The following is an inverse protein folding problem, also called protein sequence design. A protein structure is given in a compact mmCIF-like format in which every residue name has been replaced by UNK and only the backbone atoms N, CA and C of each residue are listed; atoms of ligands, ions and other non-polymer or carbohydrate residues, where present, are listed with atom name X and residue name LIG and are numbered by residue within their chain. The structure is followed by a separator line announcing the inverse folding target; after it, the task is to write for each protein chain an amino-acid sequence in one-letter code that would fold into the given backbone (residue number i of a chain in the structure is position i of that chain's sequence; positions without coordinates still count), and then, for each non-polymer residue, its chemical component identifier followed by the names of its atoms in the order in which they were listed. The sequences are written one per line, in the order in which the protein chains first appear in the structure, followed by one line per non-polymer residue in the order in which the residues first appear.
data_IF_655167473075
#
_entry.id   IF_655167473075
#
_cell.length_a   1.000
_cell.length_b   1.000
_cell.length_c   1.000
_cell.angle_alpha   90.00
_cell.angle_beta   90.00
_cell.angle_gamma   90.00
#
_symmetry.space_group_name_H-M   'P 1'
#
loop_
_entity.id
_entity.type
_entity.pdbx_description
1 polymer ?
#
# COMPACT_ATOMS: atom_id res chain seq x y z
N UNK A 1 44.27 -23.55 -64.96
CA UNK A 1 44.96 -23.62 -63.93
C UNK A 1 43.72 -23.28 -62.95
N UNK A 2 42.65 -23.92 -62.29
CA UNK A 2 41.76 -23.46 -61.76
C UNK A 2 41.80 -22.60 -60.26
N UNK A 3 42.02 -21.38 -59.89
CA UNK A 3 42.30 -21.31 -58.37
C UNK A 3 41.42 -21.12 -57.63
N UNK A 4 41.49 -22.16 -56.42
CA UNK A 4 40.63 -22.36 -55.38
C UNK A 4 40.69 -21.65 -54.13
N UNK A 5 39.57 -20.74 -53.71
CA UNK A 5 39.70 -20.00 -52.64
C UNK A 5 38.92 -20.37 -51.26
N UNK A 6 39.80 -20.87 -50.14
CA UNK A 6 39.46 -21.24 -48.99
C UNK A 6 38.31 -20.40 -48.38
N UNK A 7 37.21 -21.09 -47.94
CA UNK A 7 35.86 -21.41 -48.08
C UNK A 7 36.23 -20.91 -46.08
N UNK A 8 36.25 -19.86 -45.63
CA UNK A 8 35.95 -20.08 -43.69
C UNK A 8 34.74 -20.39 -43.51
N UNK A 9 34.31 -21.50 -42.85
CA UNK A 9 33.13 -21.66 -42.16
C UNK A 9 33.32 -20.74 -40.88
N UNK A 10 32.37 -19.78 -40.76
CA UNK A 10 32.21 -19.05 -39.69
C UNK A 10 31.07 -20.14 -38.95
N UNK A 11 32.11 -20.79 -37.27
CA UNK A 11 31.03 -20.92 -36.81
C UNK A 11 30.26 -20.42 -35.18
N UNK A 12 28.79 -20.39 -35.72
CA UNK A 12 28.33 -19.64 -35.11
C UNK A 12 28.00 -20.25 -33.86
N UNK A 13 28.77 -19.52 -32.83
CA UNK A 13 28.58 -20.26 -31.56
C UNK A 13 27.11 -19.48 -30.33
N UNK A 14 26.21 -20.64 -30.64
CA UNK A 14 25.07 -20.43 -30.49
C UNK A 14 25.18 -20.71 -28.55
N UNK A 15 25.32 -19.89 -27.94
CA UNK A 15 25.54 -19.92 -26.59
C UNK A 15 24.12 -20.43 -26.14
N UNK A 16 23.68 -21.15 -25.19
CA UNK A 16 22.69 -21.71 -24.11
C UNK A 16 22.16 -20.37 -23.47
N UNK A 17 21.08 -20.21 -23.96
CA UNK A 17 20.29 -19.17 -23.28
C UNK A 17 20.55 -19.49 -21.91
N UNK A 18 20.99 -19.16 -20.63
CA UNK A 18 20.85 -19.38 -19.18
C UNK A 18 19.00 -19.14 -19.32
N UNK A 19 18.20 -20.72 -18.81
CA UNK A 19 16.75 -20.78 -18.80
C UNK A 19 16.46 -19.82 -17.65
N UNK A 20 15.34 -18.58 -17.85
CA UNK A 20 15.09 -17.35 -16.92
C UNK A 20 14.18 -18.20 -15.56
N UNK A 21 14.13 -18.26 -14.89
CA UNK A 21 13.72 -18.22 -13.68
C UNK A 21 12.70 -17.36 -13.32
N UNK A 22 11.74 -17.79 -13.01
CA UNK A 22 10.12 -17.04 -12.69
C UNK A 22 9.93 -17.23 -11.60
N UNK A 23 9.74 -15.98 -10.73
CA UNK A 23 8.86 -15.82 -9.03
C UNK A 23 7.91 -14.91 -9.42
N UNK A 24 6.43 -15.88 -9.19
CA UNK A 24 5.32 -14.93 -9.32
C UNK A 24 4.87 -14.60 -8.16
N UNK A 25 4.54 -13.36 -8.08
CA UNK A 25 4.35 -12.52 -6.69
C UNK A 25 2.85 -11.72 -6.98
N UNK A 26 2.37 -11.73 -5.90
CA UNK A 26 0.78 -10.58 -5.82
C UNK A 26 0.22 -10.34 -4.59
N UNK A 27 -0.03 -9.31 -4.67
CA UNK A 27 -0.77 -8.86 -3.45
C UNK A 27 -0.81 -7.03 -3.40
N UNK A 28 -0.77 -6.32 -2.24
CA UNK A 28 -0.98 -5.22 -2.02
C UNK A 28 -0.59 -4.02 -3.42
N UNK A 29 -1.67 -2.90 -3.68
CA UNK A 29 -1.22 -1.87 -4.50
C UNK A 29 0.00 -1.07 -3.48
N UNK A 30 -0.53 -0.84 -2.40
CA UNK A 30 0.33 0.36 -1.80
C UNK A 30 1.79 0.48 -1.92
N UNK A 31 2.66 -1.13 -2.41
CA UNK A 31 3.91 -0.64 -2.37
C UNK A 31 4.22 -0.65 -3.78
N UNK A 32 3.27 -0.68 -4.64
CA UNK A 32 3.75 -1.60 -5.76
C UNK A 32 4.58 -0.78 -6.52
N UNK A 33 4.53 0.88 -6.56
CA UNK A 33 5.43 2.12 -7.47
C UNK A 33 6.98 1.51 -6.98
N UNK A 34 7.28 1.44 -5.33
CA UNK A 34 8.56 1.09 -5.66
C UNK A 34 8.89 -0.84 -5.65
N UNK A 35 7.80 -1.64 -5.50
CA UNK A 35 8.34 -2.86 -6.08
C UNK A 35 8.66 -3.30 -7.22
N UNK A 36 7.59 -2.57 -8.26
CA UNK A 36 7.89 -2.62 -9.33
C UNK A 36 9.35 -2.13 -10.25
N UNK A 37 9.69 -1.08 -9.33
CA UNK A 37 11.29 -0.50 -9.67
C UNK A 37 11.89 -1.55 -9.25
N UNK A 38 12.30 -1.82 -7.60
CA UNK A 38 13.14 -2.82 -7.45
C UNK A 38 13.14 -4.41 -7.95
N UNK A 39 12.14 -4.62 -8.39
CA UNK A 39 11.97 -5.57 -9.56
C UNK A 39 12.49 -5.78 -10.97
N UNK A 40 12.44 -4.19 -11.73
CA UNK A 40 12.62 -4.22 -12.65
C UNK A 40 14.26 -3.97 -12.89
N UNK A 41 14.76 -3.24 -11.34
CA UNK A 41 16.18 -3.10 -11.08
C UNK A 41 17.15 -4.28 -11.07
N UNK A 42 16.35 -5.94 -10.44
CA UNK A 42 17.25 -6.63 -10.01
C UNK A 42 16.88 -7.33 -11.22
N UNK A 43 15.77 -7.23 -12.26
CA UNK A 43 16.07 -7.77 -13.36
C UNK A 43 17.28 -7.36 -14.42
N UNK A 44 17.51 -6.45 -14.11
CA UNK A 44 18.73 -5.71 -14.91
C UNK A 44 20.04 -6.10 -14.12
N UNK A 45 20.46 -6.37 -13.41
CA UNK A 45 21.25 -6.94 -12.70
C UNK A 45 21.44 -8.34 -12.68
N UNK A 46 20.35 -9.36 -12.69
CA UNK A 46 19.95 -10.55 -12.50
C UNK A 46 19.22 -10.84 -13.85
N UNK A 47 19.80 -11.05 -14.91
CA UNK A 47 18.93 -10.97 -16.14
C UNK A 47 18.19 -12.20 -16.64
N UNK A 48 18.68 -13.16 -15.71
CA UNK A 48 18.38 -14.81 -15.68
C UNK A 48 17.08 -14.97 -14.80
N UNK A 49 16.52 -13.70 -13.44
CA UNK A 49 15.53 -13.74 -12.54
C UNK A 49 14.56 -12.57 -13.23
N UNK A 50 13.14 -13.50 -13.28
CA UNK A 50 11.92 -12.62 -13.74
C UNK A 50 11.19 -12.22 -11.74
N UNK A 51 10.55 -11.31 -11.68
CA UNK A 51 9.94 -11.14 -10.47
C UNK A 51 8.70 -10.88 -11.00
N UNK A 52 7.67 -11.66 -11.28
CA UNK A 52 6.53 -11.31 -11.84
C UNK A 52 5.32 -11.13 -10.60
N UNK A 53 4.93 -9.50 -10.67
CA UNK A 53 4.20 -9.25 -9.29
C UNK A 53 2.70 -8.82 -9.81
N UNK A 54 1.77 -9.16 -9.39
CA UNK A 54 0.26 -8.80 -9.55
C UNK A 54 0.27 -7.61 -8.24
N UNK A 55 0.03 -6.80 -9.02
CA UNK A 55 -1.17 -5.63 -7.72
C UNK A 55 -2.22 -5.75 -7.74
N UNK A 56 -3.39 -6.35 -6.75
CA UNK A 56 -4.37 -7.16 -6.46
C UNK A 56 -4.83 -7.04 -5.15
N UNK A 57 -4.48 -6.21 -4.52
CA UNK A 57 -4.64 -6.05 -2.88
C UNK A 57 -4.41 -7.08 -2.25
N UNK A 58 -3.63 -6.70 -0.82
CA UNK A 58 -3.35 -8.03 0.30
C UNK A 58 -3.94 -8.74 0.14
N UNK A 59 -5.41 -8.76 0.43
CA UNK A 59 -6.30 -9.52 0.53
C UNK A 59 -6.23 -10.65 -0.69
N UNK A 60 -5.74 -10.39 -1.83
CA UNK A 60 -5.62 -10.91 -3.10
C UNK A 60 -3.72 -11.66 -3.02
N UNK A 61 -3.20 -11.07 -2.31
CA UNK A 61 -1.62 -11.75 -2.33
C UNK A 61 -2.19 -12.64 -0.92
N UNK A 62 -2.49 -12.40 0.02
CA UNK A 62 -2.80 -13.49 1.34
C UNK A 62 -3.32 -14.81 0.51
N UNK A 63 -4.41 -14.84 0.08
CA UNK A 63 -5.04 -15.89 -0.49
C UNK A 63 -4.26 -16.61 -1.36
N UNK A 64 -3.83 -15.99 -2.13
CA UNK A 64 -2.59 -16.38 -3.24
C UNK A 64 -1.52 -17.20 -2.65
N UNK A 65 -0.49 -16.52 -1.57
CA UNK A 65 0.28 -17.52 -0.98
C UNK A 65 -0.26 -18.22 0.27
N UNK A 66 -1.50 -18.25 0.39
CA UNK A 66 -1.94 -19.23 1.50
C UNK A 66 -2.21 -20.84 0.47
N UNK A 67 -2.82 -19.83 -0.35
CA UNK A 67 -2.99 -21.34 -1.58
C UNK A 67 -2.18 -22.03 -2.33
N UNK A 68 -0.83 -21.66 -1.74
CA UNK A 68 0.57 -21.78 -2.68
C UNK A 68 0.43 -21.64 -4.18
N UNK A 69 -0.30 -20.91 -4.64
CA UNK A 69 -0.51 -20.39 -5.87
C UNK A 69 0.30 -19.13 -6.73
N UNK A 70 0.72 -18.52 -5.70
CA UNK A 70 2.34 -17.42 -6.29
C UNK A 70 3.72 -17.95 -5.12
N UNK A 71 4.41 -17.71 -5.50
CA UNK A 71 5.87 -17.88 -4.60
C UNK A 71 6.07 -17.16 -3.67
N UNK A 72 4.99 -15.89 -3.27
CA UNK A 72 5.11 -15.20 -2.23
C UNK A 72 4.09 -14.13 -2.28
N UNK A 73 3.71 -13.43 -1.93
CA UNK A 73 2.63 -12.42 -1.38
C UNK A 73 3.11 -10.97 -0.89
N UNK A 74 2.35 -10.09 -1.00
CA UNK A 74 2.36 -9.31 -0.10
C UNK A 74 1.22 -8.24 0.80
N UNK A 75 1.58 -7.43 1.57
CA UNK A 75 0.23 -7.03 2.61
C UNK A 75 0.70 -5.91 3.68
N UNK A 76 -0.28 -5.00 3.39
CA UNK A 76 0.00 -3.69 4.24
C UNK A 76 -0.44 -3.69 5.32
N UNK A 77 -1.18 -4.46 5.67
CA UNK A 77 -1.99 -5.47 7.22
C UNK A 77 -1.22 -6.62 7.45
N UNK A 78 -0.35 -6.90 8.55
CA UNK A 78 -0.02 -8.30 9.24
C UNK A 78 -1.39 -9.31 8.86
N UNK A 79 -0.49 -10.72 8.47
CA UNK A 79 -2.04 -12.01 8.55
C UNK A 79 -2.26 -11.89 9.97
N UNK A 80 -3.46 -11.83 9.89
CA UNK A 80 -4.30 -12.82 11.55
C UNK A 80 -3.46 -13.93 11.55
N UNK A 81 -3.51 -14.30 12.93
CA UNK A 81 -3.50 -15.87 13.46
C UNK A 81 -4.51 -16.79 12.69
N UNK A 82 -5.69 -16.19 12.27
CA UNK A 82 -6.55 -17.40 11.43
C UNK A 82 -5.99 -17.56 10.25
N UNK A 83 -5.61 -16.01 9.77
CA UNK A 83 -4.73 -16.89 8.36
C UNK A 83 -3.77 -17.38 8.07
N UNK A 84 -2.55 -17.16 8.89
CA UNK A 84 -1.58 -17.52 9.43
C UNK A 84 -2.27 -19.52 9.56
N UNK A 85 -2.73 -19.61 10.35
CA UNK A 85 -3.00 -20.87 10.72
C UNK A 85 -3.67 -21.89 9.08
N UNK A 86 -4.78 -20.77 8.34
CA UNK A 86 -4.93 -21.51 7.25
C UNK A 86 -4.11 -21.69 5.96
N UNK A 87 -2.96 -20.96 6.14
CA UNK A 87 -1.41 -21.79 5.27
C UNK A 87 -1.05 -23.34 5.10
N UNK A 88 -1.28 -23.37 4.16
CA UNK A 88 -0.49 -24.93 3.98
C UNK A 88 1.14 -24.81 4.26
N UNK A 89 1.92 -24.00 4.29
CA UNK A 89 3.26 -23.48 4.85
C UNK A 89 3.68 -22.45 5.50
N UNK A 90 4.17 -22.61 6.77
CA UNK A 90 4.39 -21.42 7.39
C UNK A 90 4.69 -20.03 6.83
N UNK A 91 4.17 -19.15 6.93
CA UNK A 91 4.42 -17.73 6.30
C UNK A 91 4.99 -16.80 7.00
N UNK A 92 6.24 -16.32 6.55
CA UNK A 92 7.08 -15.20 7.52
C UNK A 92 6.68 -13.96 6.68
N UNK A 93 6.51 -12.57 7.67
CA UNK A 93 5.67 -11.56 7.47
C UNK A 93 7.42 -10.83 7.51
N UNK A 94 8.11 -10.02 6.32
CA UNK A 94 9.12 -9.29 6.07
C UNK A 94 8.62 -8.11 5.83
N UNK A 95 8.92 -7.31 6.93
CA UNK A 95 8.77 -5.67 6.37
C UNK A 95 9.54 -5.28 5.20
N UNK A 96 9.07 -4.47 4.86
CA UNK A 96 10.12 -3.95 3.42
C UNK A 96 10.21 -2.23 3.98
N UNK A 97 9.06 -1.33 3.59
CA UNK A 97 9.21 -0.23 3.49
C UNK A 97 8.12 0.05 4.77
N UNK A 98 8.23 1.59 4.64
CA UNK A 98 7.10 2.35 5.64
C UNK A 98 6.25 2.98 4.08
N UNK A 99 5.01 3.30 4.20
CA UNK A 99 4.41 4.58 3.29
C UNK A 99 3.23 5.16 4.65
N UNK A 100 2.68 5.81 3.82
CA UNK A 100 1.55 7.00 4.85
C UNK A 100 0.09 6.90 3.87
N UNK A 101 -0.61 6.75 4.66
CA UNK A 101 -2.07 6.36 3.81
C UNK A 101 -2.77 7.79 3.91
N UNK A 102 -3.22 8.93 2.82
CA UNK A 102 -3.79 10.33 3.14
C UNK A 102 -4.90 10.49 2.47
N UNK A 103 -5.82 11.69 3.33
CA UNK A 103 -7.20 11.96 2.94
C UNK A 103 -6.92 12.62 1.95
N UNK A 104 -7.19 12.10 0.43
CA UNK A 104 -7.08 12.38 -1.01
C UNK A 104 -8.24 13.06 -1.71
N UNK A 105 -8.60 13.98 -1.57
CA UNK A 105 -9.57 14.71 -2.27
C UNK A 105 -9.88 15.64 -3.50
N UNK A 106 -10.85 16.21 -3.78
CA UNK A 106 -10.77 17.27 -5.13
C UNK A 106 -12.30 17.63 -5.08
N UNK A 107 -11.84 18.65 -4.71
CA UNK A 107 -12.62 20.13 -4.44
C UNK A 107 -12.18 21.64 -5.52
N UNK A 108 -13.05 21.42 -6.70
CA UNK A 108 -12.45 22.46 -7.88
C UNK A 108 -12.56 23.68 -7.30
N UNK A 109 -10.97 24.61 -8.07
CA UNK A 109 -11.33 25.63 -7.40
C UNK A 109 -10.72 26.36 -5.82
N UNK A 110 -10.94 24.83 -4.90
CA UNK A 110 -10.15 25.50 -3.47
C UNK A 110 -8.65 25.63 -3.82
N UNK A 111 -8.14 26.67 -2.85
CA UNK A 111 -6.86 27.01 -2.96
C UNK A 111 -6.42 26.73 -1.27
N UNK A 112 -5.73 26.09 -1.67
CA UNK A 112 -4.83 25.70 0.31
C UNK A 112 -5.15 24.17 0.28
N UNK A 113 -4.63 24.13 1.33
CA UNK A 113 -4.87 22.81 2.52
C UNK A 113 -5.98 22.51 3.04
N UNK A 114 -6.86 21.46 3.15
CA UNK A 114 -8.06 21.14 4.31
C UNK A 114 -6.88 20.03 5.44
N UNK A 115 -7.38 20.87 6.59
CA UNK A 115 -6.63 19.64 7.95
C UNK A 115 -8.22 18.75 8.07
N UNK A 116 -7.77 17.82 8.69
CA UNK A 116 -8.59 16.66 8.53
C UNK A 116 -8.51 16.14 10.35
N UNK A 117 -9.54 16.10 11.18
CA UNK A 117 -9.53 15.53 12.37
C UNK A 117 -10.08 13.83 12.20
N UNK A 118 -9.67 13.32 13.73
CA UNK A 118 -10.59 11.99 13.25
C UNK A 118 -11.91 11.45 13.33
N UNK A 119 -12.66 12.89 13.98
CA UNK A 119 -14.34 12.57 13.83
C UNK A 119 -14.38 13.50 12.26
N UNK A 120 -14.26 13.96 11.51
CA UNK A 120 -14.33 14.79 10.27
C UNK A 120 -14.03 13.71 9.46
N UNK A 121 -12.88 12.67 9.27
CA UNK A 121 -12.80 11.97 8.36
C UNK A 121 -13.67 10.30 8.58
N UNK A 122 -14.46 10.72 10.45
CA UNK A 122 -14.81 9.18 10.52
C UNK A 122 -16.33 9.39 9.63
N UNK A 123 -16.65 10.62 10.24
CA UNK A 123 -18.54 11.36 9.86
C UNK A 123 -18.74 11.13 8.31
N UNK A 124 -17.17 11.57 7.56
CA UNK A 124 -17.67 11.46 6.39
C UNK A 124 -17.74 9.84 5.39
N UNK A 125 -17.18 9.31 6.53
CA UNK A 125 -17.24 7.33 6.00
C UNK A 125 -18.39 7.12 6.68
N UNK A 126 -18.73 7.49 8.01
CA UNK A 126 -19.71 7.03 8.29
C UNK A 126 -21.27 7.80 7.75
N UNK A 127 -21.05 8.79 6.60
CA UNK A 127 -22.17 9.49 5.79
C UNK A 127 -22.72 10.41 6.78
N UNK A 128 -22.22 10.83 7.79
CA UNK A 128 -22.74 12.06 8.69
C UNK A 128 -22.14 13.07 7.74
N UNK A 129 -20.90 13.52 7.64
CA UNK A 129 -20.70 14.62 7.16
C UNK A 129 -21.14 14.27 5.41
N UNK A 130 -21.61 14.84 4.98
CA UNK A 130 -22.21 14.91 3.46
C UNK A 130 -21.88 15.80 2.46
N UNK A 131 -21.41 16.84 2.76
CA UNK A 131 -20.72 18.36 2.41
C UNK A 131 -20.11 19.04 2.74
N UNK A 132 -18.81 19.74 1.71
CA UNK A 132 -17.57 20.41 2.13
C UNK A 132 -17.75 21.40 2.76
N UNK A 133 -18.57 22.03 2.81
CA UNK A 133 -19.36 23.56 3.63
C UNK A 133 -19.37 23.01 5.09
N UNK A 134 -20.10 21.39 5.47
CA UNK A 134 -20.58 21.12 7.04
C UNK A 134 -19.85 22.16 7.86
N UNK A 135 -19.92 22.39 9.19
CA UNK A 135 -19.71 22.81 10.44
C UNK A 135 -18.31 22.02 10.88
N UNK A 136 -18.38 20.91 10.63
CA UNK A 136 -17.17 20.21 11.36
C UNK A 136 -16.28 20.60 10.85
N UNK A 137 -16.39 20.61 9.46
CA UNK A 137 -15.19 20.52 8.70
C UNK A 137 -14.38 22.20 8.36
N UNK A 138 -15.38 23.17 8.69
CA UNK A 138 -15.26 24.60 8.28
C UNK A 138 -14.65 24.88 9.93
N UNK A 139 -15.06 24.44 10.76
CA UNK A 139 -14.64 24.72 12.05
C UNK A 139 -13.08 24.65 12.29
N UNK A 140 -12.48 23.83 11.58
CA UNK A 140 -10.99 22.83 11.57
C UNK A 140 -10.36 23.77 10.75
N UNK A 141 -11.32 24.17 9.78
CA UNK A 141 -10.44 25.14 8.50
C UNK A 141 -10.99 26.46 8.80
N UNK A 142 -10.32 27.65 9.79
CA UNK A 142 -10.58 28.83 9.72
C UNK A 142 -10.01 29.45 8.69
N UNK A 143 -10.93 30.02 7.72
CA UNK A 143 -10.61 31.41 7.00
C UNK A 143 -10.37 30.94 5.80
N UNK A 144 -10.91 29.61 5.29
CA UNK A 144 -11.46 29.22 3.68
C UNK A 144 -12.45 28.88 3.48
N UNK A 145 -12.86 29.47 1.99
CA UNK A 145 -14.50 29.17 1.70
C UNK A 145 -14.18 27.84 1.33
N UNK A 146 -15.28 27.27 1.72
CA UNK A 146 -16.08 26.01 1.36
C UNK A 146 -17.15 25.70 0.78
N UNK A 147 -17.24 25.24 -0.75
CA UNK A 147 -18.35 25.12 -1.14
C UNK A 147 -19.64 24.39 -0.73
N UNK A 148 -20.65 24.76 -0.80
CA UNK A 148 -21.50 23.67 -0.63
C UNK A 148 -22.00 22.37 -1.19
N UNK A 149 -20.71 21.99 -1.81
CA UNK A 149 -20.58 21.12 -2.63
C UNK A 149 -20.85 19.15 -2.02
N UNK A 150 -21.66 18.44 -2.16
CA UNK A 150 -21.50 16.54 -1.45
C UNK A 150 -20.26 16.20 -1.78
N UNK A 151 -20.19 15.70 -0.82
CA UNK A 151 -18.99 14.54 -0.97
C UNK A 151 -19.29 13.31 -1.44
N UNK A 152 -18.45 13.13 -2.19
CA UNK A 152 -18.37 11.56 -2.60
C UNK A 152 -17.14 10.59 -2.40
N UNK A 153 -18.32 10.22 -1.21
CA UNK A 153 -16.76 8.84 -0.35
C UNK A 153 -16.39 7.50 -1.97
N UNK A 154 -15.14 7.78 -1.77
CA UNK A 154 -14.62 6.68 -2.39
C UNK A 154 -13.68 5.81 -1.65
N UNK A 155 -13.85 4.64 -1.53
CA UNK A 155 -12.98 3.33 -0.86
C UNK A 155 -12.70 2.52 -2.22
N UNK A 156 -11.97 1.24 -1.27
CA UNK A 156 -11.89 0.30 -2.02
C UNK A 156 -12.60 -0.95 -2.32
N UNK A 157 -12.60 -1.39 -3.68
CA UNK A 157 -13.93 -2.40 -4.20
C UNK A 157 -12.98 -3.87 -3.74
N UNK A 158 -11.55 -3.80 -3.22
CA UNK A 158 -11.18 -5.16 -3.26
C UNK A 158 -10.49 -4.80 -2.02
N UNK A 159 -9.89 -6.53 -1.65
CA UNK A 159 -9.45 -7.17 0.43
C UNK A 159 -7.94 -6.23 -0.12
N UNK A 160 -7.75 -5.37 1.02
CA UNK A 160 -6.53 -4.02 0.66
C UNK A 160 -6.28 -3.83 1.83
N UNK A 161 -4.81 -4.02 1.94
CA UNK A 161 -3.64 -3.80 3.13
C UNK A 161 -4.41 -1.76 3.51
N UNK A 162 -4.56 -1.43 2.65
CA UNK A 162 -4.70 0.21 2.53
C UNK A 162 -6.06 0.68 3.19
N UNK A 163 -6.66 -0.28 3.17
CA UNK A 163 -8.32 -0.32 3.88
C UNK A 163 -8.09 -0.93 4.72
N UNK A 164 -7.10 -1.84 5.23
CA UNK A 164 -6.88 -2.62 6.84
C UNK A 164 -6.37 -1.26 8.03
N UNK A 165 -5.34 -0.35 7.21
CA UNK A 165 -4.37 0.49 7.72
C UNK A 165 -5.72 1.55 8.07
N UNK A 166 -6.30 2.20 7.16
CA UNK A 166 -7.01 3.05 7.11
C UNK A 166 -8.33 2.98 8.27
N UNK A 167 -9.20 1.63 8.29
CA UNK A 167 -10.17 1.10 8.99
C UNK A 167 -9.59 0.83 10.35
N UNK A 168 -8.40 0.31 10.96
CA UNK A 168 -7.08 0.29 11.96
C UNK A 168 -7.02 1.23 12.78
N UNK A 169 -6.88 2.63 11.86
CA UNK A 169 -6.60 3.90 12.32
C UNK A 169 -8.23 4.26 12.76
N UNK A 170 -9.43 4.30 12.13
CA UNK A 170 -10.66 4.78 12.24
C UNK A 170 -11.08 4.10 13.52
N UNK A 171 -10.73 3.03 13.57
CA UNK A 171 -11.24 1.97 14.54
C UNK A 171 -10.35 2.26 16.05
N UNK A 172 -9.19 3.01 16.10
CA UNK A 172 -8.72 3.22 17.02
C UNK A 172 -9.02 4.75 17.74
N UNK A 173 -9.74 5.42 16.64
CA UNK A 173 -10.30 7.04 17.24
C UNK A 173 -11.39 7.24 16.90
N UNK A 174 -12.59 6.43 16.39
CA UNK A 174 -13.56 6.48 16.67
C UNK A 174 -14.41 5.43 17.42
N UNK A 175 -14.48 5.20 18.64
CA UNK A 175 -15.87 3.85 19.16
C UNK A 175 -17.03 3.73 18.04
N UNK A 176 -17.31 4.96 17.69
CA UNK A 176 -18.75 4.50 16.72
C UNK A 176 -18.26 3.65 15.37
N UNK A 177 -17.31 3.92 15.09
CA UNK A 177 -16.43 3.20 13.34
C UNK A 177 -15.75 1.84 14.04
N UNK A 178 -15.77 1.86 15.56
CA UNK A 178 -14.93 0.47 15.49
C UNK A 178 -16.07 -0.92 15.86
N UNK A 179 -17.32 -0.32 16.59
CA UNK A 179 -18.55 -0.56 16.80
C UNK A 179 -19.43 -1.20 15.14
N UNK A 180 -19.71 -0.17 14.40
CA UNK A 180 -19.77 -0.23 13.62
C UNK A 180 -19.20 -0.87 12.37
N UNK A 181 -18.27 -0.70 12.15
CA UNK A 181 -17.68 -1.33 10.94
C UNK A 181 -16.47 -1.64 11.24
N UNK A 182 -15.61 -1.76 12.13
CA UNK A 182 -14.54 -2.04 13.14
C UNK A 182 -13.60 -2.30 11.50
N UNK A 183 -12.76 -2.92 11.64
CA UNK A 183 -11.39 -3.06 11.20
C UNK A 183 -11.08 -4.30 10.20
N UNK A 184 -10.33 -3.93 9.00
CA UNK A 184 -10.07 -5.37 8.19
C UNK A 184 -9.45 -5.15 6.78
N UNK A 185 -8.98 -5.92 5.83
CA UNK A 185 -8.59 -5.64 4.44
C UNK A 185 -10.10 -5.34 3.68
N UNK A 186 -10.98 -6.16 3.89
CA UNK A 186 -12.51 -5.76 3.76
C UNK A 186 -13.60 -5.33 5.08
N UNK A 187 -14.28 -4.26 4.57
CA UNK A 187 -15.47 -3.70 5.40
C UNK A 187 -16.73 -3.38 5.22
N UNK A 188 -17.94 -3.39 5.67
CA UNK A 188 -19.09 -3.08 5.29
C UNK A 188 -19.02 -1.54 5.68
N UNK A 189 -18.94 -0.79 4.36
CA UNK A 189 -18.49 0.37 4.45
C UNK A 189 -20.11 1.22 4.44
N UNK A 190 -20.13 2.15 5.08
CA UNK A 190 -21.27 2.64 5.08
C UNK A 190 -22.14 3.23 3.88
N UNK A 191 -21.03 4.22 3.15
CA UNK A 191 -21.42 4.70 1.84
C UNK A 191 -20.24 4.69 1.46
N UNK A 192 -20.25 4.87 -0.11
CA UNK A 192 -19.41 5.72 -1.15
C UNK A 192 -18.97 4.30 -2.31
N UNK A 193 -18.58 4.66 -2.99
CA UNK A 193 -18.08 4.08 -4.02
C UNK A 193 -17.11 3.15 -4.48
N UNK A 194 -16.91 2.12 -4.82
CA UNK A 194 -15.84 1.10 -4.49
C UNK A 194 -15.04 1.48 -5.76
N UNK A 195 -13.76 1.52 -5.53
CA UNK A 195 -13.03 1.22 -7.01
C UNK A 195 -11.55 0.40 -6.41
N UNK A 196 -10.98 -0.18 -7.40
CA UNK A 196 -9.91 -1.26 -7.25
C UNK A 196 -8.79 -0.50 -7.61
N UNK A 197 -7.87 -1.27 -6.32
CA UNK A 197 -6.25 -0.89 -6.38
C UNK A 197 -6.24 0.99 -5.56
N UNK A 198 -5.23 1.01 -5.92
CA UNK A 198 -4.91 2.28 -5.56
C UNK A 198 -5.38 3.18 -6.69
N UNK A 199 -4.65 2.60 -7.38
CA UNK A 199 -5.06 3.46 -9.00
C UNK A 199 -6.51 3.95 -9.00
N UNK A 200 -7.35 2.63 -9.05
CA UNK A 200 -8.63 2.99 -9.14
C UNK A 200 -9.05 4.18 -8.16
N UNK A 201 -8.76 4.13 -6.66
CA UNK A 201 -9.62 5.25 -5.99
C UNK A 201 -8.67 6.79 -6.16
N UNK A 202 -7.68 6.52 -6.55
CA UNK A 202 -6.89 7.90 -6.93
C UNK A 202 -7.74 8.50 -8.27
N UNK A 203 -7.90 7.49 -9.25
CA UNK A 203 -8.22 7.44 -10.56
C UNK A 203 -10.10 8.63 -10.40
N UNK A 204 -10.24 7.64 -9.69
CA UNK A 204 -11.79 8.41 -9.06
C UNK A 204 -11.96 9.19 -8.09
N UNK A 205 -10.91 9.93 -7.08
CA UNK A 205 -10.94 11.11 -6.56
C UNK A 205 -10.61 12.08 -7.82
N UNK A 206 -9.70 11.93 -8.53
CA UNK A 206 -8.93 12.92 -9.69
C UNK A 206 -9.93 13.55 -10.42
N UNK A 207 -11.06 12.22 -10.91
CA UNK A 207 -12.25 12.60 -11.98
C UNK A 207 -13.54 13.49 -11.35
N UNK A 208 -13.46 12.88 -10.23
CA UNK A 208 -14.95 13.32 -9.40
C UNK A 208 -15.24 14.40 -8.55
N UNK A 209 -15.49 15.40 -8.94
CA UNK A 209 -15.81 16.73 -8.23
C UNK A 209 -16.46 16.56 -6.72
N UNK A 210 -15.63 17.19 -6.22
CA UNK A 210 -16.23 16.77 -4.31
C UNK A 210 -16.11 15.30 -4.10
N UNK A 211 -15.13 14.53 -4.17
CA UNK A 211 -14.41 13.00 -4.05
C UNK A 211 -13.50 13.53 -2.93
N UNK A 212 -14.48 12.15 -1.86
CA UNK A 212 -13.15 12.28 -0.56
C UNK A 212 -12.73 10.52 -0.91
N UNK A 213 -11.70 10.28 -0.89
CA UNK A 213 -10.96 9.00 -0.76
C UNK A 213 -9.49 8.84 0.11
N UNK A 214 -8.95 7.73 0.64
CA UNK A 214 -8.10 7.05 1.00
C UNK A 214 -7.00 6.74 -0.30
N UNK A 215 -5.69 6.95 -0.31
CA UNK A 215 -4.66 6.50 -1.00
C UNK A 215 -3.42 6.33 -0.34
N UNK A 216 -2.41 5.54 -0.70
CA UNK A 216 -0.75 5.58 0.00
C UNK A 216 -0.41 6.98 -1.27
N UNK A 217 0.50 7.62 -0.15
CA UNK A 217 0.60 9.09 -0.63
C UNK A 217 1.53 9.15 -1.76
N UNK A 218 2.11 8.29 -2.44
CA UNK A 218 2.69 8.01 -4.17
C UNK A 218 1.53 7.84 -4.82
N UNK A 219 0.50 7.62 -5.01
CA UNK A 219 -0.27 7.98 -5.30
C UNK A 219 -1.12 8.82 -5.41
N UNK A 220 -1.25 9.66 -4.47
CA UNK A 220 -1.83 11.13 -4.53
C UNK A 220 -0.81 11.95 -5.45
N UNK A 221 0.60 11.99 -4.62
CA UNK A 221 2.05 13.07 -5.46
C UNK A 221 1.25 12.58 -6.76
N UNK A 222 1.87 11.20 -7.18
CA UNK A 222 1.99 11.19 -8.83
C UNK A 222 1.19 11.59 -9.60
N UNK A 223 -0.05 11.85 -9.20
CA UNK A 223 -1.74 11.79 -9.59
C UNK A 223 -1.78 13.32 -9.11
N UNK A 224 -1.27 14.25 -8.49
CA UNK A 224 -1.50 15.53 -8.26
C UNK A 224 -2.66 15.50 -7.50
N UNK A 225 -3.48 14.97 -6.61
CA UNK A 225 -4.42 14.47 -6.21
C UNK A 225 -4.33 15.74 -4.91
N UNK A 226 -4.70 16.12 -4.60
CA UNK A 226 -5.11 16.90 -2.91
C UNK A 226 -4.95 16.31 -1.67
N UNK A 227 -3.79 16.13 -0.66
CA UNK A 227 -4.47 15.63 0.07
C UNK A 227 -3.78 16.69 1.62
N UNK A 228 -4.42 16.81 2.44
CA UNK A 228 -4.04 17.59 3.98
C UNK A 228 -3.74 16.35 5.00
N UNK A 229 -3.11 17.74 6.30
CA UNK A 229 -2.32 16.80 7.03
C UNK A 229 -3.81 16.15 8.28
N UNK A 230 -3.73 15.21 8.66
CA UNK A 230 -4.37 14.73 10.00
C UNK A 230 -3.82 14.98 10.83
N UNK A 231 -5.00 15.58 12.32
CA UNK A 231 -4.44 15.57 13.79
C UNK A 231 -4.60 14.13 14.25
N UNK A 232 -3.47 13.86 14.94
CA UNK A 232 -2.85 12.84 15.67
C UNK A 232 -3.07 13.04 17.27
N UNK A 233 -2.31 11.96 17.66
CA UNK A 233 -2.98 11.27 19.14
C UNK A 233 -2.36 12.48 20.03
N UNK A 234 -1.46 13.40 20.02
CA UNK A 234 -0.86 14.48 20.29
C UNK A 234 -1.54 15.58 20.05
N UNK A 235 -2.24 15.97 19.28
CA UNK A 235 -3.59 17.11 19.02
C UNK A 235 -2.63 17.98 17.71
N UNK A 236 -1.68 17.80 17.37
CA UNK A 236 -1.66 18.50 16.04
C UNK A 236 -1.48 17.83 14.88
N UNK A 237 -1.52 18.66 14.02
CA UNK A 237 -1.80 18.45 12.43
C UNK A 237 -0.74 17.95 11.91
N UNK A 238 -0.78 16.94 11.24
CA UNK A 238 0.83 16.59 10.66
C UNK A 238 0.53 15.69 9.02
N UNK A 239 1.11 16.87 8.31
CA UNK A 239 0.95 15.78 6.94
C UNK A 239 2.31 15.07 6.51
N UNK A 240 1.83 14.04 5.71
CA UNK A 240 2.40 13.01 5.37
C UNK A 240 3.68 13.03 4.74
N UNK A 241 4.32 12.59 5.01
CA UNK A 241 6.00 12.95 4.28
C UNK A 241 6.60 11.68 4.89
N UNK A 242 8.23 11.46 4.32
CA UNK A 242 8.95 10.55 4.91
C UNK A 242 9.50 10.44 6.18
N UNK A 243 9.38 12.15 6.65
CA UNK A 243 9.58 12.25 8.37
C UNK A 243 8.89 12.14 9.14
N UNK A 244 7.71 12.32 8.64
CA UNK A 244 6.08 12.27 9.89
C UNK A 244 5.82 10.88 9.92
N UNK A 245 6.17 9.62 8.75
CA UNK A 245 5.88 8.40 8.50
C UNK A 245 7.09 7.59 9.29
N UNK A 246 8.36 8.47 9.18
CA UNK A 246 9.40 7.53 9.86
C UNK A 246 9.36 7.65 11.45
N UNK A 247 8.78 8.81 11.59
CA UNK A 247 8.19 9.38 13.21
C UNK A 247 7.39 8.18 13.28
N UNK A 248 6.21 8.05 12.89
CA UNK A 248 5.42 6.83 13.68
C UNK A 248 5.67 5.53 13.97
N UNK A 249 6.95 4.95 12.83
CA UNK A 249 7.57 4.04 13.56
C UNK A 249 8.42 3.84 14.58
N UNK A 250 9.19 5.07 14.55
CA UNK A 250 9.64 5.31 15.92
C UNK A 250 9.09 5.07 17.49
N UNK A 251 7.62 4.87 17.05
CA UNK A 251 7.16 4.99 18.14
C UNK A 251 6.80 3.10 18.66
N UNK A 252 7.16 2.01 17.61
CA UNK A 252 7.40 1.12 18.22
C UNK A 252 8.66 1.24 18.87
N UNK A 253 8.43 0.37 20.20
CA UNK A 253 9.98 0.58 20.76
C UNK A 253 10.82 -1.04 20.79
N UNK A 254 9.90 -2.16 21.06
CA UNK A 254 10.13 -3.35 20.18
C UNK A 254 9.57 -3.92 19.45
N UNK A 255 10.44 -4.44 18.17
CA UNK A 255 9.60 -5.22 17.36
C UNK A 255 9.10 -6.38 17.56
N UNK A 256 8.19 -6.97 17.72
CA UNK A 256 7.67 -8.64 17.48
C UNK A 256 8.50 -9.21 16.82
N UNK A 257 8.81 -10.64 17.61
CA UNK A 257 9.56 -11.58 16.53
C UNK A 257 9.04 -12.23 15.39
N UNK A 258 7.63 -11.84 14.97
CA UNK A 258 6.79 -12.18 13.63
C UNK A 258 6.87 -10.93 12.84
N UNK A 259 7.36 -10.07 13.49
CA UNK A 259 7.60 -8.68 13.12
C UNK A 259 5.96 -8.13 12.39
N UNK A 260 4.74 -8.47 12.81
CA UNK A 260 3.39 -7.92 13.08
C UNK A 260 3.01 -7.11 13.64
N UNK A 261 2.70 -5.88 13.69
CA UNK A 261 2.96 -4.97 14.38
C UNK A 261 1.90 -3.55 13.67
N UNK A 262 1.02 -2.92 14.05
CA UNK A 262 0.38 -1.42 13.54
C UNK A 262 0.98 -0.26 14.19
N UNK A 263 1.36 0.53 13.70
CA UNK A 263 1.93 1.89 13.81
C UNK A 263 0.85 3.23 13.56
N UNK A 264 -0.40 2.72 13.29
CA UNK A 264 -1.46 3.69 13.21
C UNK A 264 -1.49 4.25 14.56
N UNK A 265 -2.07 5.52 14.24
CA UNK A 265 -2.31 6.86 15.64
C UNK A 265 -1.73 6.70 16.53
N UNK A 266 0.11 7.06 16.48
CA UNK A 266 1.34 6.48 17.66
C UNK A 266 0.88 7.93 17.87
N UNK A 267 1.86 8.02 19.27
CA UNK A 267 1.65 8.95 20.40
C UNK A 267 2.41 10.19 20.35
N UNK A 268 3.54 9.90 18.73
CA UNK A 268 4.48 10.74 18.89
C UNK A 268 4.14 12.40 18.32
N UNK A 269 4.48 13.20 18.71
CA UNK A 269 3.83 14.41 18.58
C UNK A 269 3.95 14.43 16.86
N UNK A 270 5.37 13.96 16.19
CA UNK A 270 5.66 14.77 15.11
C UNK A 270 5.18 13.69 14.08
N UNK A 271 4.55 12.86 14.75
CA UNK A 271 4.26 10.83 13.89
C UNK A 271 2.73 11.73 12.98
N UNK A 272 3.09 11.05 11.75
CA UNK A 272 1.49 10.68 11.00
C UNK A 272 0.89 9.78 11.57
N UNK A 273 -0.67 9.72 11.36
CA UNK A 273 -1.50 8.77 12.32
C UNK A 273 -1.78 7.78 11.42
N UNK A 274 -1.69 7.86 10.02
CA UNK A 274 -2.56 7.12 9.41
C UNK A 274 -0.85 5.93 8.58
N UNK A 275 -0.13 5.55 9.21
CA UNK A 275 1.23 4.77 8.34
C UNK A 275 1.26 3.36 8.61
N UNK A 276 1.54 2.63 7.70
CA UNK A 276 2.18 1.15 8.17
C UNK A 276 3.63 1.00 7.07
N UNK A 277 3.85 -0.09 8.07
CA UNK A 277 4.70 -0.70 7.15
C UNK A 277 4.06 -1.92 5.80
N UNK A 278 4.69 -2.05 4.70
CA UNK A 278 4.11 -3.00 3.64
C UNK A 278 5.35 -4.28 4.63
N UNK A 279 4.53 -5.51 4.04
CA UNK A 279 5.73 -7.07 4.29
C UNK A 279 5.50 -7.43 2.60
N UNK A 280 6.27 -8.20 2.71
CA UNK A 280 6.22 -9.82 1.99
C UNK A 280 6.43 -10.78 2.91
N UNK A 281 5.32 -11.91 2.10
CA UNK A 281 4.95 -12.55 2.64
C UNK A 281 5.64 -14.14 2.39
N UNK A 282 6.66 -14.32 2.97
CA UNK A 282 7.47 -15.54 2.02
C UNK A 282 6.97 -16.80 2.94
N UNK A 283 7.18 -17.57 2.30
CA UNK A 283 7.05 -19.60 2.55
C UNK A 283 8.06 -19.11 3.62
N UNK A 284 8.20 -20.40 4.22
CA UNK A 284 9.46 -20.98 5.21
C UNK A 284 10.05 -22.13 4.29
N UNK A 285 9.19 -22.63 4.33
CA UNK A 285 9.63 -23.96 3.13
C UNK A 285 9.30 -23.60 1.40
N UNK A 286 10.31 -23.89 1.13
CA UNK A 286 10.36 -24.19 -0.51
C UNK A 286 10.73 -25.48 -1.42
N UNK A 287 9.51 -25.44 -2.30
CA UNK A 287 10.04 -26.97 -3.08
C UNK A 287 10.92 -26.79 -3.77
N UNK A 288 10.92 -25.45 -4.65
CA UNK A 288 12.12 -24.78 -5.48
C UNK A 288 12.98 -24.57 -4.83
N UNK A 289 14.33 -25.35 -4.63
CA UNK A 289 15.71 -24.54 -3.69
C UNK A 289 16.26 -23.31 -4.44
N UNK A 290 15.75 -23.86 -5.94
CA UNK A 290 16.73 -22.17 -6.89
C UNK A 290 15.98 -20.92 -5.97
N UNK A 291 14.21 -21.22 -6.14
CA UNK A 291 13.40 -19.99 -6.33
C UNK A 291 13.64 -19.50 -4.49
N UNK A 292 13.86 -20.59 -3.51
CA UNK A 292 14.27 -20.23 -2.37
C UNK A 292 15.46 -19.49 -2.12
N UNK A 293 16.31 -19.94 -3.03
CA UNK A 293 17.94 -19.32 -2.73
C UNK A 293 17.77 -17.48 -3.66
N UNK A 294 16.94 -17.57 -4.94
CA UNK A 294 16.84 -16.08 -5.76
C UNK A 294 15.58 -15.04 -4.36
N UNK A 295 15.04 -15.53 -3.32
CA UNK A 295 14.03 -14.66 -2.96
C UNK A 295 14.68 -14.27 -1.63
N UNK A 296 15.46 -15.28 -0.99
CA UNK A 296 16.51 -14.57 0.16
C UNK A 296 17.83 -13.73 -1.13
N UNK A 297 18.49 -13.86 -1.72
CA UNK A 297 19.22 -13.29 -2.84
C UNK A 297 18.40 -11.51 -2.59
N UNK A 298 17.54 -11.76 -3.51
CA UNK A 298 16.37 -10.22 -3.09
C UNK A 298 16.04 -9.69 -1.94
N UNK A 299 15.57 -10.35 -0.82
CA UNK A 299 15.87 -9.78 0.02
C UNK A 299 16.72 -9.28 0.60
N UNK A 300 18.09 -9.61 0.61
CA UNK A 300 19.04 -8.88 1.23
C UNK A 300 19.47 -7.93 0.09
N UNK A 301 19.15 -8.14 -1.04
CA UNK A 301 19.75 -7.19 -2.24
C UNK A 301 18.59 -5.60 -1.97
N UNK A 302 17.74 -5.57 -1.73
CA UNK A 302 16.84 -4.47 -0.99
C UNK A 302 17.43 -3.77 0.06
N UNK A 303 18.03 -4.28 0.76
CA UNK A 303 18.92 -3.70 1.86
C UNK A 303 19.77 -3.36 1.75
N UNK A 304 20.50 -2.90 0.53
CA UNK A 304 21.33 -1.97 -0.11
C UNK A 304 21.25 -0.90 -1.29
N UNK A 305 19.90 -1.04 -1.55
CA UNK A 305 19.02 0.10 -1.93
C UNK A 305 18.24 1.73 -1.46
#
# INVERSE_FOLDING_TARGET
MRKLYPVFALLLLVLPSAAQTKLNAAGATFPYPIYSKWFNQYHQEHPDIEINYQSIGSGGGIRQVTAGTVDFGASDGPMSDEQLASAKVKIIHLPTVLGAVVPAYNIPGFKGELKFTPEVIAGIYLGKITSWNDPAIAKINPGVSLPNQGIIVVHRSDGSGTTYIFSDYLSKVSNEWRDAVGKGTSVKWPTGLGAKGNEGVAGMVRQMEGAFGYVELIYALQNNISFGPVKNAAGSFVKASLESTTAAAASVKTMPADFRVSITNPSGKDAYPIASFTWLLVPADWKDKNKEKIIVDFLNWMLDQ
#
